data_IF_629755186277
#
_entry.id   IF_629755186277
#
_cell.length_a   1.000
_cell.length_b   1.000
_cell.length_c   1.000
_cell.angle_alpha   90.00
_cell.angle_beta   90.00
_cell.angle_gamma   90.00
#
_symmetry.space_group_name_H-M   'P 1'
#
loop_
_entity.id
_entity.type
_entity.pdbx_description
1 polymer ?
#
# COMPACT_ATOMS: atom_id res chain seq x y z
N UNK A 1 -4.42 13.95 -11.50
CA UNK A 1 -3.43 12.85 -12.33
C UNK A 1 -4.97 12.03 -12.70
N UNK A 2 -4.48 11.23 -13.55
CA UNK A 2 -5.55 10.43 -14.26
C UNK A 2 -5.22 8.79 -14.41
N UNK A 3 -5.41 7.61 -13.92
CA UNK A 3 -4.73 6.79 -14.36
C UNK A 3 -6.10 5.01 -14.84
N UNK A 4 -5.97 4.79 -15.83
CA UNK A 4 -6.63 3.73 -16.23
C UNK A 4 -6.26 2.75 -16.20
N UNK A 5 -7.04 1.64 -15.64
CA UNK A 5 -6.68 -0.02 -15.83
C UNK A 5 -7.58 -0.73 -16.07
N UNK A 6 -7.28 -1.73 -16.89
CA UNK A 6 -8.15 -2.85 -16.84
C UNK A 6 -9.13 -3.62 -15.73
N UNK A 7 -9.70 -3.70 -16.01
CA UNK A 7 -10.95 -4.54 -14.83
C UNK A 7 -10.32 -6.14 -14.54
N UNK A 8 -9.76 -6.75 -15.25
CA UNK A 8 -8.76 -7.71 -15.43
C UNK A 8 -7.80 -7.68 -14.10
N UNK A 9 -7.12 -6.63 -14.00
CA UNK A 9 -5.86 -6.43 -13.07
C UNK A 9 -6.71 -5.99 -11.62
N UNK A 10 -7.93 -6.19 -11.73
CA UNK A 10 -8.58 -6.06 -10.46
C UNK A 10 -8.47 -7.50 -10.04
N UNK A 11 -9.03 -7.86 -11.00
CA UNK A 11 -8.66 -9.99 -10.02
C UNK A 11 -7.77 -10.78 -10.03
N UNK A 12 -6.49 -9.82 -10.64
CA UNK A 12 -5.50 -11.01 -10.13
C UNK A 12 -4.65 -10.21 -8.90
N UNK A 13 -4.87 -8.76 -8.75
CA UNK A 13 -4.57 -8.00 -7.60
C UNK A 13 -4.77 -8.70 -6.64
N UNK A 14 -6.46 -9.22 -6.48
CA UNK A 14 -6.70 -10.03 -5.48
C UNK A 14 -6.39 -11.64 -5.31
N UNK A 15 -6.29 -12.03 -6.31
CA UNK A 15 -5.49 -13.40 -6.48
C UNK A 15 -3.95 -13.24 -5.93
N UNK A 16 -3.33 -12.10 -6.07
CA UNK A 16 -1.97 -11.79 -5.42
C UNK A 16 -2.25 -11.65 -3.75
N UNK A 17 -3.23 -10.97 -3.82
CA UNK A 17 -3.37 -10.06 -2.31
C UNK A 17 -3.90 -11.58 -1.24
N UNK A 18 -4.46 -12.17 -1.75
CA UNK A 18 -4.87 -13.68 -1.21
C UNK A 18 -3.38 -14.41 -0.74
N UNK A 19 -2.93 -14.66 -1.93
CA UNK A 19 -1.27 -15.38 -1.99
C UNK A 19 -0.37 -14.86 -1.25
N UNK A 20 -0.26 -13.48 -0.80
CA UNK A 20 0.48 -12.63 0.12
C UNK A 20 -0.02 -12.71 1.20
N UNK A 21 -1.50 -12.91 1.96
CA UNK A 21 -2.19 -12.94 3.11
C UNK A 21 -1.70 -14.38 3.47
N UNK A 22 -1.96 -15.71 2.52
CA UNK A 22 -1.52 -17.02 2.68
C UNK A 22 0.00 -16.73 3.64
N UNK A 23 0.81 -16.16 2.74
CA UNK A 23 2.36 -16.46 2.70
C UNK A 23 3.05 -15.64 4.10
N UNK A 24 2.07 -14.75 4.25
CA UNK A 24 2.11 -14.00 5.98
C UNK A 24 1.45 -15.07 7.10
N UNK A 25 0.56 -15.67 6.91
CA UNK A 25 -0.03 -16.45 7.60
C UNK A 25 0.87 -18.01 8.23
N UNK A 26 1.14 -18.30 6.40
CA UNK A 26 1.93 -19.85 7.11
C UNK A 26 3.24 -19.52 8.06
N UNK A 27 4.18 -18.40 7.82
CA UNK A 27 5.10 -17.90 7.93
C UNK A 27 5.06 -16.96 9.40
N UNK A 28 3.78 -17.44 9.78
CA UNK A 28 3.29 -16.52 11.23
C UNK A 28 3.38 -15.71 11.42
N UNK A 29 3.79 -14.72 10.24
CA UNK A 29 3.99 -13.05 10.84
C UNK A 29 2.65 -12.27 11.10
N UNK A 30 2.15 -12.58 12.58
CA UNK A 30 0.59 -12.03 13.01
C UNK A 30 1.12 -10.33 12.75
N UNK A 31 1.64 -9.58 13.37
CA UNK A 31 1.56 -8.26 13.82
C UNK A 31 2.16 -7.70 12.20
N UNK A 32 2.72 -8.30 10.92
CA UNK A 32 2.44 -7.82 9.54
C UNK A 32 0.87 -7.79 9.43
N UNK A 33 0.06 -9.12 9.54
CA UNK A 33 -1.52 -9.47 8.62
C UNK A 33 -2.32 -8.57 9.69
N UNK A 34 -2.25 -8.22 11.21
CA UNK A 34 -2.84 -7.43 11.92
C UNK A 34 -2.43 -5.75 11.16
N UNK A 35 -1.37 -5.16 11.05
CA UNK A 35 -1.13 -3.85 10.30
C UNK A 35 -1.91 -4.09 9.13
N UNK A 36 -1.38 -4.93 8.08
CA UNK A 36 -2.54 -5.57 7.04
C UNK A 36 -3.93 -4.78 7.23
N UNK A 37 -4.47 -5.18 7.93
CA UNK A 37 -6.12 -5.43 8.19
C UNK A 37 -6.79 -3.72 8.60
N UNK A 38 -5.42 -3.04 9.44
CA UNK A 38 -5.75 -1.87 9.96
C UNK A 38 -5.77 -1.52 9.00
N UNK A 39 -4.58 -1.60 8.01
CA UNK A 39 -4.44 -0.63 6.94
C UNK A 39 -5.44 -0.35 5.73
N UNK A 40 -6.27 -1.34 5.93
CA UNK A 40 -7.70 -1.94 5.24
C UNK A 40 -8.54 -0.87 5.35
N UNK A 41 -8.46 -0.57 6.58
CA UNK A 41 -9.84 0.23 7.74
C UNK A 41 -9.66 1.29 7.31
N UNK A 42 -8.30 1.92 7.21
CA UNK A 42 -7.34 3.41 7.38
C UNK A 42 -7.73 4.04 5.49
N UNK A 43 -7.38 3.21 5.09
CA UNK A 43 -7.65 3.22 3.39
C UNK A 43 -8.68 3.13 3.06
N UNK A 44 -10.18 2.45 3.57
CA UNK A 44 -11.22 2.90 2.98
C UNK A 44 -12.07 3.99 3.81
N UNK A 45 -11.45 4.73 5.01
CA UNK A 45 -12.16 5.93 5.50
C UNK A 45 -11.06 6.64 4.19
N UNK A 46 -10.18 6.84 4.54
CA UNK A 46 -9.47 7.99 3.97
C UNK A 46 -9.54 7.92 2.73
N UNK A 47 -9.77 6.74 1.82
CA UNK A 47 -9.88 7.11 0.23
C UNK A 47 -11.38 7.14 -0.17
N UNK A 48 -12.26 6.50 0.50
CA UNK A 48 -13.68 6.60 0.39
C UNK A 48 -14.46 7.51 1.07
N UNK A 49 -14.48 7.35 2.74
CA UNK A 49 -15.33 8.40 3.24
C UNK A 49 -14.75 9.70 3.40
N UNK A 50 -13.23 10.63 3.17
CA UNK A 50 -12.74 11.95 3.40
C UNK A 50 -12.42 12.17 1.73
N UNK A 51 -11.94 11.19 0.84
CA UNK A 51 -11.60 11.76 -0.54
C UNK A 51 -12.78 11.56 -1.42
N UNK A 52 -13.43 10.86 -1.68
CA UNK A 52 -14.58 10.73 -2.79
C UNK A 52 -16.00 11.26 -2.25
N UNK A 53 -16.16 10.86 -1.03
CA UNK A 53 -17.23 11.32 -1.09
C UNK A 53 -16.75 12.98 0.17
N UNK A 54 -16.25 13.33 0.90
CA UNK A 54 -16.37 14.57 1.93
C UNK A 54 -15.62 15.84 0.84
N UNK A 55 -14.46 14.84 0.41
CA UNK A 55 -13.65 16.32 -0.54
C UNK A 55 -14.02 15.95 -2.05
N UNK A 56 -14.56 15.25 -2.51
CA UNK A 56 -14.98 15.25 -3.71
C UNK A 56 -13.73 15.06 -4.88
N UNK A 57 -12.33 14.87 -4.23
CA UNK A 57 -11.08 15.18 -5.09
C UNK A 57 -10.90 13.66 -5.88
N UNK A 58 -11.27 12.62 -5.22
CA UNK A 58 -11.20 11.98 -6.59
C UNK A 58 -12.78 11.10 -6.94
N UNK A 59 -12.67 11.02 -8.06
CA UNK A 59 -13.64 10.09 -9.09
C UNK A 59 -13.01 8.84 -9.61
N UNK A 60 -14.20 8.24 -10.01
CA UNK A 60 -14.06 6.93 -10.82
C UNK A 60 -15.29 6.77 -11.62
N UNK A 61 -14.40 6.62 -12.59
CA UNK A 61 -15.28 5.99 -14.14
C UNK A 61 -15.40 4.89 -14.79
N UNK A 62 -16.21 4.54 -15.44
CA UNK A 62 -15.95 3.15 -16.17
C UNK A 62 -16.68 1.72 -15.53
N UNK A 63 -17.01 1.90 -14.43
CA UNK A 63 -17.13 0.73 -13.51
C UNK A 63 -18.25 0.38 -14.22
N UNK A 64 -18.15 -1.28 -14.18
CA UNK A 64 -19.01 -1.83 -14.64
C UNK A 64 -20.09 -2.32 -14.00
N UNK A 65 -21.09 -2.72 -14.52
CA UNK A 65 -22.91 -2.53 -14.33
C UNK A 65 -23.05 -2.99 -12.49
N UNK A 66 -22.35 -4.17 -12.52
CA UNK A 66 -21.94 -4.59 -10.73
C UNK A 66 -21.50 -4.31 -9.89
N UNK A 67 -20.84 -3.14 -10.25
CA UNK A 67 -19.66 -2.75 -9.33
C UNK A 67 -20.21 -0.98 -8.71
N UNK A 68 -20.34 -1.13 -7.30
CA UNK A 68 -20.40 0.63 -7.11
C UNK A 68 -19.33 0.95 -6.52
N UNK A 69 -18.88 2.46 -6.39
CA UNK A 69 -17.63 2.92 -6.27
C UNK A 69 -17.35 2.22 -4.85
N UNK A 70 -18.74 2.42 -3.94
CA UNK A 70 -18.21 1.80 -2.36
C UNK A 70 -17.69 0.47 -2.18
N UNK A 71 -18.03 -0.64 -3.54
CA UNK A 71 -17.47 -1.51 -3.40
C UNK A 71 -15.83 -1.79 -4.35
N UNK A 72 -15.71 -0.76 -5.14
CA UNK A 72 -14.35 -0.56 -5.42
C UNK A 72 -13.90 -0.16 -4.85
N UNK A 73 -13.92 1.21 -3.79
CA UNK A 73 -13.04 1.09 -3.12
C UNK A 73 -12.77 0.12 -1.37
N UNK A 74 -13.81 -1.03 -1.50
CA UNK A 74 -13.65 -1.90 -0.36
C UNK A 74 -12.80 -2.79 -1.34
N UNK A 75 -12.29 -3.10 -2.79
CA UNK A 75 -11.37 -3.91 -3.05
C UNK A 75 -9.84 -3.07 -3.18
N UNK A 76 -9.91 -1.81 -3.43
CA UNK A 76 -8.69 -1.49 -3.57
C UNK A 76 -7.81 -0.98 -2.15
N UNK A 77 -8.98 -0.97 -1.40
CA UNK A 77 -8.49 -0.69 0.09
C UNK A 77 -7.98 -1.84 0.34
N UNK A 78 -8.73 -3.07 0.51
CA UNK A 78 -8.54 -4.44 0.70
C UNK A 78 -7.07 -4.94 -0.04
N UNK A 79 -6.51 -4.80 -1.08
CA UNK A 79 -5.22 -4.95 -1.87
C UNK A 79 -3.96 -3.89 -1.03
N UNK A 80 -4.38 -2.54 -1.17
CA UNK A 80 -3.05 -1.38 -1.05
C UNK A 80 -3.04 -1.50 0.43
N UNK A 81 -4.17 -1.71 1.14
CA UNK A 81 -4.07 -1.37 2.94
C UNK A 81 -3.49 -2.94 3.25
N UNK A 82 -4.25 -4.03 2.67
CA UNK A 82 -3.28 -5.17 3.31
C UNK A 82 -1.59 -5.58 3.21
N UNK A 83 -1.84 -5.52 1.61
CA UNK A 83 -0.55 -5.26 0.94
C UNK A 83 1.17 -4.43 1.25
N UNK A 84 0.46 -3.03 1.38
CA UNK A 84 1.70 -2.00 1.88
C UNK A 84 1.67 -1.94 3.50
N UNK A 85 0.74 -1.74 4.05
CA UNK A 85 1.17 -1.96 5.73
C UNK A 85 1.82 -2.87 6.16
N UNK A 86 1.62 -4.48 6.24
CA UNK A 86 1.76 -5.53 6.40
C UNK A 86 3.23 -5.34 5.79
N UNK A 87 3.28 -4.96 4.65
CA UNK A 87 5.05 -5.15 3.64
C UNK A 87 5.48 -4.14 4.86
N UNK A 88 5.29 -2.79 4.78
CA UNK A 88 6.03 -1.73 5.92
C UNK A 88 6.23 -2.71 7.17
N UNK A 89 5.46 -3.14 7.94
CA UNK A 89 5.54 -3.89 8.91
C UNK A 89 6.68 -5.29 8.86
N UNK A 90 6.61 -5.09 7.62
CA UNK A 90 7.64 -6.69 7.79
C UNK A 90 9.01 -5.93 7.68
N UNK A 91 9.03 -5.41 6.88
CA UNK A 91 10.25 -4.11 7.29
C UNK A 91 11.16 -3.71 8.22
N UNK A 92 10.09 -3.59 9.18
CA UNK A 92 10.46 -3.45 10.63
C UNK A 92 10.38 -4.14 11.53
N UNK A 93 10.10 -5.50 11.34
CA UNK A 93 9.74 -6.33 12.10
C UNK A 93 11.27 -6.97 11.98
N UNK A 94 11.01 -7.38 13.77
CA UNK A 94 12.47 -8.33 14.28
C UNK A 94 11.57 -10.15 14.55
N UNK A 95 11.71 -10.81 14.18
CA UNK A 95 11.12 -11.79 14.08
C UNK A 95 11.70 -12.65 15.70
N UNK A 96 11.33 -13.16 16.79
CA UNK A 96 11.80 -13.89 17.24
C UNK A 96 12.23 -14.99 16.85
N UNK A 97 13.63 -15.77 16.61
CA UNK A 97 14.14 -16.54 16.28
C UNK A 97 14.73 -16.78 14.75
N UNK A 98 14.40 -15.81 14.47
CA UNK A 98 14.64 -15.26 12.63
C UNK A 98 16.02 -14.69 12.55
N UNK A 99 16.68 -13.97 13.59
CA UNK A 99 17.76 -13.21 13.54
C UNK A 99 18.84 -13.35 12.83
N UNK A 100 19.18 -14.61 12.32
CA UNK A 100 20.34 -15.02 11.58
C UNK A 100 20.03 -14.74 9.95
N UNK A 101 19.17 -14.35 9.62
CA UNK A 101 18.59 -13.81 7.70
C UNK A 101 17.19 -13.10 7.61
N UNK A 102 17.42 -12.14 8.46
CA UNK A 102 16.67 -10.85 8.42
C UNK A 102 16.55 -10.09 7.13
N UNK A 103 17.85 -9.54 6.59
CA UNK A 103 17.89 -8.93 5.71
C UNK A 103 17.53 -10.11 4.61
N UNK A 104 18.26 -11.44 4.28
CA UNK A 104 17.43 -12.54 3.24
C UNK A 104 15.89 -12.34 3.50
N UNK A 105 14.98 -12.31 4.40
CA UNK A 105 14.04 -12.70 4.67
C UNK A 105 13.10 -11.00 3.87
N UNK A 106 13.83 -9.84 4.29
CA UNK A 106 13.42 -8.82 3.54
C UNK A 106 13.14 -8.57 2.19
N UNK A 107 14.34 -9.46 1.91
CA UNK A 107 14.57 -9.04 0.19
C UNK A 107 13.58 -10.28 -0.50
N UNK A 108 13.70 -11.40 0.17
CA UNK A 108 12.09 -12.36 -0.28
C UNK A 108 11.25 -11.53 -0.27
N UNK A 109 10.73 -10.86 0.51
CA UNK A 109 9.22 -10.14 0.63
C UNK A 109 9.25 -9.32 -0.20
N UNK A 110 10.36 -8.44 -0.54
CA UNK A 110 10.58 -6.82 -1.45
C UNK A 110 10.25 -7.87 -2.97
N UNK A 111 11.17 -8.85 -3.04
CA UNK A 111 11.49 -9.66 -4.54
C UNK A 111 9.13 -10.19 -4.33
N UNK A 112 8.72 -10.53 -4.02
CA UNK A 112 7.61 -11.44 -3.62
C UNK A 112 6.66 -9.93 -4.16
N UNK A 113 6.33 -8.90 -3.29
CA UNK A 113 5.88 -7.79 -3.83
C UNK A 113 5.97 -7.23 -4.99
N UNK A 114 7.23 -7.27 -5.75
CA UNK A 114 7.64 -6.12 -6.66
C UNK A 114 7.24 -7.25 -8.26
N UNK A 115 7.87 -8.59 -7.81
CA UNK A 115 7.96 -9.40 -9.00
C UNK A 115 6.45 -9.72 -8.67
N UNK A 116 5.70 -10.30 -7.75
CA UNK A 116 4.19 -10.64 -8.22
C UNK A 116 3.27 -9.50 -8.63
N UNK A 117 3.32 -8.03 -8.52
CA UNK A 117 2.84 -7.51 -8.95
C UNK A 117 3.27 -6.65 -10.25
N UNK A 118 4.43 -7.09 -11.04
CA UNK A 118 4.98 -6.88 -12.06
C UNK A 118 4.04 -8.32 -13.02
N UNK A 119 4.23 -9.10 -12.16
CA UNK A 119 3.56 -10.34 -12.98
C UNK A 119 2.01 -10.06 -13.02
N UNK A 120 1.54 -9.72 -12.52
CA UNK A 120 -0.38 -9.20 -12.76
C UNK A 120 -0.13 -8.15 -13.41
N UNK A 121 0.48 -6.91 -13.60
CA UNK A 121 0.33 -6.15 -14.87
C UNK A 121 0.49 -6.53 -16.35
N UNK A 122 1.92 -7.72 -15.81
CA UNK A 122 1.97 -8.47 -17.35
C UNK A 122 0.82 -9.89 -17.57
N UNK A 123 0.52 -10.04 -16.87
CA UNK A 123 -0.82 -10.86 -16.53
C UNK A 123 -1.71 -10.48 -17.41
N UNK A 124 -2.08 -9.25 -16.96
CA UNK A 124 -3.84 -8.84 -17.09
C UNK A 124 -3.90 -8.07 -19.10
N UNK A 125 -2.18 -7.94 -19.35
CA UNK A 125 -2.20 -7.24 -20.68
C UNK A 125 -2.38 -8.62 -21.63
N UNK A 126 -1.47 -9.64 -20.88
CA UNK A 126 -1.54 -11.08 -22.21
C UNK A 126 -3.01 -11.88 -21.93
N UNK A 127 -3.80 -11.94 -20.98
CA UNK A 127 -4.96 -12.48 -20.45
C UNK A 127 -6.04 -11.40 -20.72
N UNK A 128 -6.22 -10.91 -21.50
CA UNK A 128 -7.79 -10.08 -21.19
C UNK A 128 -8.81 -10.46 -21.32
N UNK A 129 -9.76 -10.76 -20.02
CA UNK A 129 -11.17 -11.84 -20.07
C UNK A 129 -12.14 -10.86 -20.25
N UNK A 130 -12.09 -9.68 -19.50
CA UNK A 130 -12.82 -8.47 -19.48
C UNK A 130 -12.51 -6.95 -20.13
N UNK A 131 -12.97 -6.58 -21.28
CA UNK A 131 -12.42 -5.29 -21.83
C UNK A 131 -12.93 -3.71 -21.33
N UNK A 132 -13.58 -3.83 -19.79
CA UNK A 132 -13.73 -2.85 -19.13
C UNK A 132 -12.64 -2.13 -18.32
N UNK A 133 -12.39 -0.35 -18.99
CA UNK A 133 -11.15 0.22 -18.28
C UNK A 133 -12.12 0.70 -17.41
N UNK A 134 -11.48 1.23 -15.96
CA UNK A 134 -12.21 1.87 -15.14
C UNK A 134 -10.93 3.29 -14.78
N UNK A 135 -11.19 4.17 -14.90
CA UNK A 135 -10.79 5.64 -14.98
C UNK A 135 -10.64 5.98 -13.39
N UNK A 136 -9.46 6.43 -12.70
CA UNK A 136 -9.72 7.40 -11.59
C UNK A 136 -9.04 8.37 -12.07
N UNK A 137 -9.65 9.51 -11.57
CA UNK A 137 -9.09 11.20 -11.24
C UNK A 137 -9.02 11.26 -9.93
N UNK A 138 -7.73 11.79 -10.01
CA UNK A 138 -7.28 12.66 -8.49
C UNK A 138 -7.35 14.31 -9.18
N UNK A 139 -7.97 15.08 -8.50
CA UNK A 139 -7.97 16.44 -8.19
C UNK A 139 -7.46 16.89 -7.54
N UNK A 140 -5.65 17.15 -7.50
CA UNK A 140 -5.30 17.44 -6.16
C UNK A 140 -4.44 19.23 -5.93
N UNK A 141 -4.40 19.93 -7.16
CA UNK A 141 -4.01 21.02 -7.39
C UNK A 141 -3.94 21.80 -5.89
N UNK A 142 -4.95 22.05 -4.90
CA UNK A 142 -4.34 22.60 -3.91
C UNK A 142 -3.86 21.93 -2.43
N UNK A 143 -4.30 20.77 -2.43
CA UNK A 143 -4.04 19.74 -1.46
C UNK A 143 -2.42 19.17 -1.86
N UNK A 144 -1.84 19.27 -3.05
CA UNK A 144 -0.14 18.88 -3.03
C UNK A 144 0.65 19.52 -1.73
N UNK A 145 0.50 20.53 -2.04
CA UNK A 145 1.58 21.79 -1.39
C UNK A 145 1.34 21.50 0.41
N UNK A 146 0.04 21.16 0.63
CA UNK A 146 -0.71 20.43 1.81
C UNK A 146 0.22 19.40 2.45
N UNK A 147 0.30 18.36 1.17
CA UNK A 147 1.07 17.30 1.22
C UNK A 147 2.41 17.39 1.61
N UNK A 148 3.08 17.92 0.77
CA UNK A 148 4.43 18.22 0.93
C UNK A 148 4.64 18.57 2.22
N UNK A 149 4.00 20.14 2.74
CA UNK A 149 4.50 20.42 4.07
C UNK A 149 4.12 19.35 5.43
N UNK A 150 3.13 18.56 4.89
CA UNK A 150 3.11 17.64 6.30
C UNK A 150 4.15 16.47 5.96
N UNK A 151 4.68 16.01 5.06
CA UNK A 151 5.78 15.50 5.09
C UNK A 151 6.89 15.77 5.62
N UNK A 152 6.60 17.07 4.97
CA UNK A 152 7.83 18.45 6.09
C UNK A 152 8.05 18.34 7.60
N UNK A 153 6.78 18.49 7.42
CA UNK A 153 6.77 18.19 9.52
C UNK A 153 6.65 16.93 9.88
N UNK A 154 6.60 15.98 9.62
CA UNK A 154 7.02 14.73 10.06
C UNK A 154 8.01 14.26 10.02
N UNK A 155 8.93 14.67 8.58
CA UNK A 155 10.60 14.50 8.91
C UNK A 155 11.80 15.57 10.03
N UNK A 156 10.78 16.60 9.98
CA UNK A 156 10.98 17.63 11.39
C UNK A 156 10.99 16.84 12.21
N UNK A 157 10.14 16.61 12.47
CA UNK A 157 10.00 15.83 14.19
C UNK A 157 10.33 14.54 14.11
N UNK A 158 10.92 13.75 13.16
CA UNK A 158 11.97 12.59 13.02
C UNK A 158 12.91 12.83 13.48
N UNK A 159 13.65 14.09 12.82
CA UNK A 159 15.01 14.71 13.27
C UNK A 159 14.92 15.14 14.52
N UNK A 160 14.26 15.99 14.88
CA UNK A 160 14.14 16.37 16.26
C UNK A 160 14.10 14.70 17.74
N UNK A 161 13.53 13.86 17.35
CA UNK A 161 13.07 12.77 18.33
C UNK A 161 14.32 11.91 17.92
N UNK A 162 15.30 11.83 16.85
CA UNK A 162 16.58 11.56 16.57
C UNK A 162 17.75 11.93 17.60
N UNK A 163 17.13 13.65 17.37
CA UNK A 163 18.16 14.10 18.30
C UNK A 163 18.28 14.77 19.98
N UNK A 164 16.19 14.24 19.92
CA UNK A 164 16.21 13.73 21.61
C UNK A 164 16.52 12.52 22.19
N UNK A 165 17.20 11.57 21.12
CA UNK A 165 17.62 10.42 21.40
C UNK A 165 16.20 9.88 21.89
N UNK A 166 15.57 9.41 21.53
CA UNK A 166 13.94 9.52 22.29
C UNK A 166 13.71 7.74 20.74
N UNK A 167 12.85 6.74 21.48
CA UNK A 167 12.56 5.79 21.01
C UNK A 167 13.54 4.93 20.15
N UNK A 168 15.03 4.83 20.38
CA UNK A 168 16.01 4.60 19.71
C UNK A 168 16.62 4.74 18.26
N UNK A 169 15.45 6.34 17.70
CA UNK A 169 15.82 6.89 16.83
C UNK A 169 17.08 7.28 16.50
N UNK A 170 17.69 6.82 15.67
CA UNK A 170 19.43 7.44 14.72
C UNK A 170 19.07 7.62 13.02
N UNK A 171 19.99 8.58 12.33
CA UNK A 171 19.89 9.21 11.03
C UNK A 171 19.81 8.24 10.55
N UNK A 172 20.08 6.59 10.88
CA UNK A 172 20.28 5.67 10.01
C UNK A 172 18.57 5.34 9.82
N UNK A 173 18.12 4.71 10.70
CA UNK A 173 17.01 4.32 10.95
C UNK A 173 16.08 5.50 10.17
N UNK A 174 16.10 6.84 10.00
CA UNK A 174 14.84 7.66 9.86
C UNK A 174 15.38 7.70 8.21
N UNK A 175 16.88 7.57 7.71
CA UNK A 175 17.30 7.16 6.21
C UNK A 175 16.42 6.01 5.60
N UNK A 176 16.60 4.74 6.52
CA UNK A 176 15.88 3.66 6.40
C UNK A 176 14.73 3.58 6.11
N UNK A 177 13.52 4.35 6.85
CA UNK A 177 12.69 4.56 6.82
C UNK A 177 11.71 5.14 5.51
N UNK A 178 12.77 6.74 5.06
CA UNK A 178 12.22 7.37 4.02
C UNK A 178 12.62 6.37 3.04
N UNK A 179 14.04 5.46 2.53
CA UNK A 179 13.84 4.56 1.62
C UNK A 179 12.68 3.26 1.67
N UNK A 180 12.17 2.61 2.37
CA UNK A 180 11.19 1.87 2.85
C UNK A 180 9.94 2.66 2.13
N UNK A 181 9.65 3.98 2.53
CA UNK A 181 8.51 4.94 2.08
C UNK A 181 8.24 5.23 0.21
N UNK A 182 9.81 5.29 0.05
CA UNK A 182 10.13 5.84 -1.53
C UNK A 182 10.03 4.18 -2.50
N UNK A 183 9.93 3.62 -1.53
CA UNK A 183 9.71 1.75 -2.24
C UNK A 183 7.99 1.75 -2.37
N UNK A 184 7.75 2.01 -1.30
CA UNK A 184 6.54 1.92 -1.38
C UNK A 184 5.38 2.83 -1.82
N UNK A 185 5.55 3.67 -2.58
CA UNK A 185 5.03 4.70 -3.15
C UNK A 185 5.47 4.49 -5.09
#
# INVERSE_FOLDING_TARGET
MTRTFDADFMLFDLVFTFIWIAFLWKRRYAKPLLFGFLGILINFIVDFAVWYNYLGIRTIDGLPSWMSPSVFFVYFSITYGMVQYSYVQVMFSTQPGHLVNERRERIHWSFLLFFGWLIIGLVSVLLPINDTKITITRIMTEQRIIEVFVVIGEYILLALLAYLKKFNLDWKMISYIFLVGVFVH
#
